data_IF_076943179402
#
_entry.id   IF_076943179402
#
_cell.length_a   1.000
_cell.length_b   1.000
_cell.length_c   1.000
_cell.angle_alpha   90.00
_cell.angle_beta   90.00
_cell.angle_gamma   90.00
#
_symmetry.space_group_name_H-M   'P 1'
#
loop_
_entity.id
_entity.type
_entity.pdbx_description
1 polymer ?
#
# COMPACT_ATOMS: atom_id res chain seq x y z
N UNK A 1 -12.85 11.82 -20.82
CA UNK A 1 -13.15 11.28 -19.00
C UNK A 1 -12.29 12.82 -18.06
N UNK A 2 -13.18 13.23 -16.90
CA UNK A 2 -12.18 14.00 -16.37
C UNK A 2 -11.50 13.28 -15.00
N UNK A 3 -10.39 13.35 -15.25
CA UNK A 3 -9.56 12.68 -14.29
C UNK A 3 -9.92 13.43 -12.32
N UNK A 4 -10.95 12.89 -11.47
CA UNK A 4 -11.01 13.14 -10.43
C UNK A 4 -10.11 12.98 -9.83
N UNK A 5 -9.70 14.32 -9.22
CA UNK A 5 -8.69 14.25 -8.39
C UNK A 5 -8.91 14.22 -6.76
N UNK A 6 -8.63 12.75 -6.82
CA UNK A 6 -8.54 12.11 -5.06
C UNK A 6 -7.63 13.12 -4.23
N UNK A 7 -6.91 13.79 -4.36
CA UNK A 7 -6.35 13.93 -3.57
C UNK A 7 -6.43 15.08 -2.31
N UNK A 8 -8.16 15.36 -2.26
CA UNK A 8 -8.59 15.71 -1.10
C UNK A 8 -9.50 15.05 -0.15
N UNK A 9 -9.25 14.14 0.95
CA UNK A 9 -9.95 13.53 2.00
C UNK A 9 -10.00 12.30 2.49
N UNK A 10 -9.59 11.40 1.65
CA UNK A 10 -9.36 10.33 2.22
C UNK A 10 -7.78 9.52 1.83
N UNK A 11 -6.76 8.88 2.41
CA UNK A 11 -5.55 8.74 1.63
C UNK A 11 -5.60 7.43 1.04
N UNK A 12 -4.97 7.78 -0.53
CA UNK A 12 -5.02 7.63 -1.46
C UNK A 12 -3.74 6.67 -1.82
N UNK A 13 -3.49 5.85 -2.50
CA UNK A 13 -2.23 5.37 -2.66
C UNK A 13 -2.24 5.70 -3.79
N UNK A 14 -0.98 6.70 -4.44
CA UNK A 14 -0.53 6.73 -5.66
C UNK A 14 0.12 6.45 -6.28
N UNK A 15 -0.10 5.63 -7.43
CA UNK A 15 0.69 5.16 -7.97
C UNK A 15 1.98 5.01 -8.53
N UNK A 16 2.14 6.77 -9.25
CA UNK A 16 3.00 7.57 -9.63
C UNK A 16 4.08 7.52 -8.43
N UNK A 17 3.76 7.21 -7.38
CA UNK A 17 4.82 7.34 -6.54
C UNK A 17 5.17 6.17 -5.62
N UNK A 18 4.93 5.17 -6.38
CA UNK A 18 5.77 3.36 -5.67
C UNK A 18 6.72 3.84 -6.70
N UNK A 19 8.10 3.87 -5.92
CA UNK A 19 9.13 3.06 -6.71
C UNK A 19 10.10 1.99 -6.60
N UNK A 20 9.50 1.42 -5.77
CA UNK A 20 9.59 0.05 -5.61
C UNK A 20 8.46 -1.20 -6.64
N UNK A 21 8.83 -1.93 -7.40
CA UNK A 21 8.37 -2.80 -8.49
C UNK A 21 7.93 -3.64 -7.86
N UNK A 22 8.08 -4.35 -6.61
CA UNK A 22 7.91 -5.37 -6.01
C UNK A 22 6.07 -4.35 -4.95
N UNK A 23 6.58 -3.64 -4.40
CA UNK A 23 5.55 -3.11 -4.03
C UNK A 23 4.46 -2.62 -5.03
N UNK A 24 4.49 -2.43 -5.91
CA UNK A 24 3.61 -2.17 -7.45
C UNK A 24 2.64 -3.40 -7.54
N UNK A 25 3.86 -4.48 -7.66
CA UNK A 25 3.26 -6.00 -7.86
C UNK A 25 2.30 -6.26 -7.02
N UNK A 26 2.69 -6.28 -5.99
CA UNK A 26 2.24 -7.06 -4.57
C UNK A 26 0.51 -6.40 -4.50
N UNK A 27 0.80 -4.57 -4.73
CA UNK A 27 -0.63 -4.30 -4.67
C UNK A 27 -1.84 -4.44 -5.70
N UNK A 28 -1.60 -5.10 -6.74
CA UNK A 28 -2.48 -5.37 -7.47
C UNK A 28 -1.79 -6.84 -7.55
N UNK A 29 -1.39 -7.67 -6.91
CA UNK A 29 -1.48 -9.26 -6.70
C UNK A 29 -1.99 -9.73 -5.78
N UNK A 30 -2.81 -8.95 -4.70
CA UNK A 30 -3.43 -8.82 -3.64
C UNK A 30 -4.99 -8.96 -4.14
N UNK A 31 -5.68 -8.49 -5.13
CA UNK A 31 -6.64 -8.37 -5.40
C UNK A 31 -6.56 -9.69 -6.28
N UNK A 32 -5.49 -10.39 -6.05
CA UNK A 32 -6.04 -11.56 -7.73
C UNK A 32 -5.67 -12.71 -6.61
N UNK A 33 -5.95 -12.38 -4.85
CA UNK A 33 -5.83 -13.05 -3.66
C UNK A 33 -4.70 -14.07 -3.23
N UNK A 34 -3.60 -13.33 -3.80
CA UNK A 34 -2.35 -13.41 -3.38
C UNK A 34 -1.65 -12.99 -1.76
N UNK A 35 -0.93 -13.57 -1.40
CA UNK A 35 -0.45 -12.95 -0.23
C UNK A 35 1.18 -13.12 -0.39
N UNK A 36 1.85 -11.51 -0.09
CA UNK A 36 3.00 -11.21 -0.61
C UNK A 36 3.75 -10.84 1.09
N UNK A 37 5.62 -11.06 1.27
CA UNK A 37 6.31 -10.70 2.14
C UNK A 37 7.28 -9.34 1.18
N UNK A 38 7.42 -8.91 1.51
CA UNK A 38 8.11 -7.69 0.79
C UNK A 38 9.34 -7.57 1.94
N UNK A 39 10.53 -7.65 1.53
CA UNK A 39 11.39 -7.10 2.29
C UNK A 39 12.58 -5.94 1.71
N UNK A 40 13.26 -5.37 2.19
CA UNK A 40 13.88 -4.28 2.07
C UNK A 40 13.67 -2.62 1.64
N UNK A 41 12.11 -2.98 1.70
CA UNK A 41 11.57 -1.91 1.18
C UNK A 41 11.90 -0.23 1.93
N UNK A 42 11.99 0.69 0.60
CA UNK A 42 12.60 1.98 0.83
C UNK A 42 11.48 3.20 0.72
N UNK A 43 11.45 3.49 1.72
CA UNK A 43 10.44 4.86 2.21
C UNK A 43 8.99 4.17 1.52
N UNK A 44 8.21 3.49 2.42
CA UNK A 44 7.07 2.64 2.28
C UNK A 44 5.65 3.77 1.72
N UNK A 45 5.93 4.61 2.90
CA UNK A 45 5.00 5.75 3.40
C UNK A 45 5.00 6.33 1.98
N UNK A 46 5.98 7.03 0.92
CA UNK A 46 6.24 7.86 0.11
C UNK A 46 4.90 7.65 -0.65
N UNK A 47 4.24 6.36 -1.08
CA UNK A 47 2.81 6.18 -2.14
C UNK A 47 1.49 6.43 -1.11
N UNK A 48 1.36 7.32 0.13
CA UNK A 48 0.72 7.27 0.46
C UNK A 48 0.05 9.13 0.34
N UNK A 49 -1.20 9.60 -0.10
CA UNK A 49 -1.46 11.03 0.00
C UNK A 49 -2.40 10.92 1.04
N UNK A 50 -2.71 12.45 1.50
CA UNK A 50 -4.01 13.04 2.42
C UNK A 50 -4.01 12.33 3.52
N UNK A 51 -2.46 11.52 4.26
CA UNK A 51 -1.95 11.08 5.51
C UNK A 51 -1.01 12.05 6.23
N UNK A 52 -1.42 12.99 6.91
CA UNK A 52 -0.42 13.55 7.49
C UNK A 52 0.34 12.47 8.33
N UNK A 53 1.78 12.19 7.69
CA UNK A 53 2.82 11.22 8.21
C UNK A 53 3.04 11.34 10.12
N UNK A 54 2.12 10.81 10.71
CA UNK A 54 1.86 11.40 12.36
C UNK A 54 3.15 11.13 13.20
N UNK A 55 4.31 10.97 12.64
CA UNK A 55 5.67 10.90 13.56
C UNK A 55 6.56 11.08 12.27
N UNK A 56 7.68 11.52 12.32
CA UNK A 56 9.34 11.57 12.09
C UNK A 56 9.38 10.44 12.43
N UNK A 57 9.04 9.44 11.23
CA UNK A 57 9.63 7.70 11.44
C UNK A 57 10.82 7.85 10.28
N UNK A 58 11.21 7.02 11.30
CA UNK A 58 13.18 6.95 10.75
C UNK A 58 12.58 6.35 9.48
N UNK A 59 13.46 6.71 8.82
CA UNK A 59 13.10 6.14 7.32
C UNK A 59 13.29 4.99 6.72
N UNK A 60 14.27 4.26 7.81
CA UNK A 60 14.38 3.07 7.94
C UNK A 60 14.50 2.17 8.81
N UNK A 61 13.26 2.81 9.76
CA UNK A 61 12.34 1.70 10.49
C UNK A 61 11.61 0.48 9.97
N UNK A 62 11.08 0.54 8.61
CA UNK A 62 10.30 -0.59 8.63
C UNK A 62 10.65 -0.95 6.96
N UNK A 63 11.70 -2.19 6.94
CA UNK A 63 12.47 -2.28 5.55
C UNK A 63 11.40 -3.80 5.45
N UNK A 64 9.99 -4.36 5.87
CA UNK A 64 9.50 -5.32 5.36
C UNK A 64 8.13 -4.99 5.72
N UNK A 65 7.34 -5.62 4.50
CA UNK A 65 6.23 -5.68 4.24
C UNK A 65 5.19 -7.14 4.48
N UNK A 66 3.90 -7.38 5.14
CA UNK A 66 2.89 -8.52 4.42
C UNK A 66 1.53 -7.45 4.17
N UNK A 67 1.28 -8.20 2.68
CA UNK A 67 -0.03 -7.74 2.28
C UNK A 67 -0.76 -8.91 1.66
N UNK A 68 -1.73 -9.38 2.37
CA UNK A 68 -2.70 -10.08 2.51
C UNK A 68 -3.88 -9.61 1.79
N UNK A 69 -5.01 -10.27 1.94
CA UNK A 69 -6.57 -10.21 1.02
C UNK A 69 -7.07 -10.36 2.15
N UNK A 70 -7.88 -9.76 2.04
CA UNK A 70 -9.80 -9.94 2.99
C UNK A 70 -10.90 -10.55 2.41
N UNK A 71 -10.71 -10.86 2.11
CA UNK A 71 -12.53 -11.84 1.65
C UNK A 71 -13.50 -11.16 2.11
N UNK A 72 -14.57 -10.87 1.60
CA UNK A 72 -15.83 -10.12 1.78
C UNK A 72 -16.60 -11.48 1.92
N UNK A 73 -18.37 -11.52 2.41
CA UNK A 73 -18.92 -12.65 2.56
C UNK A 73 -19.27 -13.29 1.58
N UNK A 74 -19.09 -13.20 0.23
CA UNK A 74 -19.29 -13.20 -1.15
C UNK A 74 -18.02 -14.19 -1.56
N UNK A 75 -17.06 -14.00 -0.79
CA UNK A 75 -15.76 -14.61 -1.42
C UNK A 75 -14.67 -13.42 -1.97
N UNK A 76 -15.48 -12.60 -2.09
CA UNK A 76 -14.49 -11.70 -3.18
C UNK A 76 -13.51 -10.59 -2.54
N UNK A 77 -12.44 -10.25 -3.43
CA UNK A 77 -11.31 -9.77 -2.89
C UNK A 77 -11.68 -8.42 -2.87
N UNK A 78 -12.33 -7.55 -1.95
CA UNK A 78 -12.64 -6.21 -2.18
C UNK A 78 -11.69 -5.27 -1.50
N UNK A 79 -11.05 -5.82 -0.49
CA UNK A 79 -10.10 -5.80 0.18
C UNK A 79 -8.34 -5.75 0.62
N UNK A 80 -7.58 -5.11 0.57
CA UNK A 80 -6.39 -5.54 0.99
C UNK A 80 -5.43 -4.72 2.01
N UNK A 81 -4.98 -5.92 2.93
CA UNK A 81 -4.45 -5.26 4.42
C UNK A 81 -3.03 -5.31 3.85
N UNK A 82 -1.67 -4.28 4.28
CA UNK A 82 -0.85 -4.02 4.35
C UNK A 82 0.07 -4.20 5.64
N UNK A 83 0.60 -4.30 6.21
CA UNK A 83 1.50 -4.57 7.77
C UNK A 83 2.62 -4.58 7.73
N UNK A 84 3.23 -3.14 7.83
CA UNK A 84 5.06 -2.56 7.53
C UNK A 84 5.44 -3.31 9.67
N UNK A 85 6.28 -3.76 8.77
CA UNK A 85 7.20 -4.51 9.85
C UNK A 85 8.22 -3.96 10.39
N UNK A 86 8.89 -3.58 11.52
CA UNK A 86 10.14 -3.28 11.69
C UNK A 86 11.47 -4.16 10.80
#
# INVERSE_FOLDING_TARGET
MPVKNLEKGAGCILQHKINDMQMAAALIGVFAGDTFLLEDLKNPFSMFSGITQQSATFPDRFHKAVIFPVPADDARITHGVIVFLP
#
